data_IF_388269527629
#
_entry.id   IF_388269527629
#
_cell.length_a   1.000
_cell.length_b   1.000
_cell.length_c   1.000
_cell.angle_alpha   90.00
_cell.angle_beta   90.00
_cell.angle_gamma   90.00
#
_symmetry.space_group_name_H-M   'P 1'
#
loop_
_entity.id
_entity.type
_entity.pdbx_description
1 polymer ?
#
# COMPACT_ATOMS: atom_id res chain seq x y z
N UNK A 1 -11.88 13.37 -3.44
CA UNK A 1 -10.24 13.94 -3.52
C UNK A 1 -10.47 15.15 -2.77
N UNK A 2 -10.85 16.22 -3.79
CA UNK A 2 -11.13 17.41 -3.52
C UNK A 2 -12.25 17.61 -2.71
N UNK A 3 -13.09 17.48 -2.19
CA UNK A 3 -14.51 17.48 -1.43
C UNK A 3 -13.32 16.65 0.04
N UNK A 4 -12.81 16.01 -0.02
CA UNK A 4 -12.14 15.55 1.72
C UNK A 4 -10.57 16.62 1.64
N UNK A 5 -10.40 17.44 1.08
CA UNK A 5 -9.26 17.93 0.86
C UNK A 5 -9.95 19.45 1.64
N UNK A 6 -11.28 19.57 1.08
CA UNK A 6 -11.95 20.66 1.42
C UNK A 6 -12.24 20.79 3.08
N UNK A 7 -12.67 19.51 3.36
CA UNK A 7 -13.76 19.33 5.04
C UNK A 7 -13.00 19.13 5.96
N UNK A 8 -11.20 18.25 5.20
CA UNK A 8 -10.66 17.84 6.34
C UNK A 8 -9.87 18.64 7.46
N UNK A 9 -9.54 17.80 8.78
CA UNK A 9 -9.07 18.61 9.61
C UNK A 9 -8.02 18.65 9.37
N UNK A 10 -6.18 19.56 9.97
CA UNK A 10 -4.99 19.02 9.76
C UNK A 10 -4.37 18.16 10.23
N UNK A 11 -5.37 17.31 11.22
CA UNK A 11 -5.13 16.01 11.75
C UNK A 11 -5.28 14.58 10.91
N UNK A 12 -6.53 14.81 10.75
CA UNK A 12 -6.83 14.04 9.44
C UNK A 12 -5.65 14.11 8.30
N UNK A 13 -6.19 14.98 7.72
CA UNK A 13 -4.80 14.95 6.53
C UNK A 13 -3.38 14.30 6.75
N UNK A 14 -3.02 14.68 8.07
CA UNK A 14 -1.98 14.66 8.23
C UNK A 14 -1.40 13.42 8.73
N UNK A 15 -2.90 12.66 9.41
CA UNK A 15 -2.67 10.95 9.28
C UNK A 15 -2.48 10.43 8.60
N UNK A 16 -3.73 10.87 7.01
CA UNK A 16 -3.39 10.05 5.61
C UNK A 16 -2.36 10.48 4.78
N UNK A 17 -1.45 11.96 4.68
CA UNK A 17 -0.34 11.91 4.28
C UNK A 17 0.78 10.81 4.92
N UNK A 18 0.55 10.80 6.29
CA UNK A 18 1.76 9.91 6.82
C UNK A 18 1.05 8.30 6.39
N UNK A 19 0.12 8.02 7.34
CA UNK A 19 0.23 6.11 7.10
C UNK A 19 0.05 5.80 5.64
N UNK A 20 -0.48 6.49 4.51
CA UNK A 20 -0.56 6.05 3.04
C UNK A 20 0.16 6.57 2.09
N UNK A 21 0.76 7.36 2.65
CA UNK A 21 1.89 8.36 2.26
C UNK A 21 3.79 7.99 2.17
N UNK A 22 3.84 7.47 3.60
CA UNK A 22 5.01 7.08 4.40
C UNK A 22 5.83 8.38 4.04
N UNK A 23 4.87 9.71 3.94
CA UNK A 23 5.88 11.02 4.24
C UNK A 23 6.32 11.72 5.35
N UNK A 24 7.27 12.53 5.94
CA UNK A 24 8.13 12.78 6.85
C UNK A 24 7.35 13.68 7.07
N UNK A 25 7.37 14.62 5.93
CA UNK A 25 7.05 15.68 6.23
C UNK A 25 5.26 16.17 6.69
N UNK A 26 4.38 14.89 6.70
CA UNK A 26 2.79 14.75 6.62
C UNK A 26 2.47 16.23 7.15
N UNK A 27 2.88 16.58 8.92
CA UNK A 27 2.68 17.77 9.35
C UNK A 27 2.53 18.73 8.66
N UNK A 28 3.81 19.22 8.40
CA UNK A 28 3.96 20.64 7.50
C UNK A 28 3.16 20.35 6.18
N UNK A 29 2.83 19.47 5.62
CA UNK A 29 2.02 19.75 4.05
C UNK A 29 0.68 19.89 4.63
N UNK A 30 0.09 19.18 5.24
CA UNK A 30 -1.25 19.02 6.24
C UNK A 30 -1.68 20.41 6.25
N UNK A 31 -0.27 21.57 7.33
CA UNK A 31 -0.94 22.81 7.65
C UNK A 31 -0.85 23.80 6.37
N UNK A 32 0.11 23.60 5.12
CA UNK A 32 0.16 24.34 4.47
C UNK A 32 -0.92 24.36 3.53
N UNK A 33 -1.76 22.95 3.50
CA UNK A 33 -2.74 22.72 2.36
C UNK A 33 -4.07 22.81 3.40
N UNK A 34 -4.36 23.24 4.69
CA UNK A 34 -5.03 24.19 5.44
C UNK A 34 -5.34 25.19 5.42
N UNK A 35 -3.60 26.01 5.94
CA UNK A 35 -3.63 27.47 5.26
C UNK A 35 -4.00 27.59 4.11
N UNK A 36 -3.69 27.14 3.21
CA UNK A 36 -4.08 27.40 1.81
C UNK A 36 -5.66 27.57 1.28
N UNK A 37 -6.49 26.37 2.32
CA UNK A 37 -7.60 26.57 2.44
C UNK A 37 -8.45 27.83 2.89
N UNK A 38 -7.51 28.30 4.08
CA UNK A 38 -8.27 29.08 5.12
C UNK A 38 -8.19 30.63 4.54
N UNK A 39 -7.02 30.73 3.67
CA UNK A 39 -6.93 32.04 2.78
C UNK A 39 -7.40 32.35 1.92
N UNK A 40 -9.15 31.45 1.39
CA UNK A 40 -9.56 32.02 0.32
C UNK A 40 -9.57 31.56 -0.76
N UNK A 41 -8.70 30.68 -0.84
CA UNK A 41 -8.44 29.75 -2.12
C UNK A 41 -8.95 28.14 -2.36
N UNK A 42 -10.26 27.91 -2.77
CA UNK A 42 -10.46 26.69 -3.20
C UNK A 42 -9.37 25.48 -4.06
N UNK A 43 -8.85 24.75 -3.29
CA UNK A 43 -7.86 24.10 -4.43
C UNK A 43 -8.83 23.03 -5.07
N UNK A 44 -8.81 23.36 -5.90
CA UNK A 44 -10.27 22.99 -7.47
C UNK A 44 -9.37 21.93 -8.10
N UNK A 45 -7.49 22.53 -8.64
CA UNK A 45 -6.94 21.73 -9.50
C UNK A 45 -5.41 21.02 -8.44
N UNK A 46 -4.98 20.11 -9.45
CA UNK A 46 -4.05 19.34 -9.21
C UNK A 46 -2.42 19.90 -9.10
N UNK A 47 -2.55 20.92 -10.06
CA UNK A 47 -0.98 21.67 -9.59
C UNK A 47 -1.48 22.75 -8.52
N UNK A 48 -2.32 23.21 -8.32
CA UNK A 48 -2.08 23.80 -7.26
C UNK A 48 -2.16 23.06 -5.94
N UNK A 49 -2.89 22.19 -5.85
CA UNK A 49 -1.99 21.06 -4.41
C UNK A 49 -0.58 21.00 -4.83
N UNK A 50 0.18 20.25 -5.80
CA UNK A 50 1.35 20.11 -5.60
C UNK A 50 2.22 21.38 -5.86
N UNK A 51 1.85 22.15 -6.03
CA UNK A 51 2.24 23.44 -5.87
C UNK A 51 2.82 24.02 -4.19
N UNK A 52 1.34 23.88 -3.59
CA UNK A 52 1.30 23.49 -1.83
C UNK A 52 2.14 22.80 -1.35
N UNK A 53 2.24 21.48 -1.79
CA UNK A 53 2.76 20.57 -1.12
C UNK A 53 4.63 20.64 -1.59
N UNK A 54 4.75 21.20 -2.89
CA UNK A 54 6.47 21.55 -3.04
C UNK A 54 6.95 22.84 -2.15
N UNK A 55 6.07 23.56 -1.82
CA UNK A 55 6.67 24.55 -0.84
C UNK A 55 6.58 24.80 0.93
N UNK A 56 6.02 23.20 0.76
CA UNK A 56 5.88 22.81 2.41
C UNK A 56 7.02 21.73 2.48
N UNK A 57 8.07 21.31 1.07
CA UNK A 57 8.63 20.10 1.37
C UNK A 57 9.79 20.66 1.17
N UNK A 58 10.68 20.69 2.36
CA UNK A 58 12.33 21.83 2.76
C UNK A 58 13.22 20.77 1.48
N UNK A 59 13.12 19.39 1.82
CA UNK A 59 14.34 18.88 0.91
C UNK A 59 13.00 17.70 -0.36
N UNK A 60 13.79 17.81 -1.43
CA UNK A 60 13.53 17.08 -2.75
C UNK A 60 14.16 16.02 -2.66
N UNK A 61 13.23 14.60 -2.72
CA UNK A 61 14.09 13.50 -3.75
C UNK A 61 14.44 13.63 -4.35
N UNK A 62 15.64 13.30 -4.87
CA UNK A 62 16.38 13.49 -6.48
C UNK A 62 15.37 12.19 -7.53
N UNK A 63 14.89 13.08 -8.54
CA UNK A 63 14.06 12.36 -9.72
C UNK A 63 12.50 11.89 -9.22
N UNK A 64 12.38 12.53 -8.10
CA UNK A 64 10.85 12.31 -7.96
C UNK A 64 10.21 13.85 -7.18
N UNK A 65 8.99 13.95 -7.70
CA UNK A 65 7.93 15.23 -7.38
C UNK A 65 8.04 14.87 -5.86
N UNK A 66 8.13 16.26 -5.21
CA UNK A 66 7.84 16.31 -3.80
C UNK A 66 6.30 15.94 -3.27
N UNK A 67 5.25 16.40 -4.47
CA UNK A 67 3.77 16.03 -4.30
C UNK A 67 3.19 14.52 -4.45
N UNK A 68 4.32 13.42 -5.14
CA UNK A 68 4.13 12.30 -5.51
C UNK A 68 3.08 11.49 -4.12
N UNK A 69 4.16 11.38 -3.22
CA UNK A 69 3.61 10.91 -1.82
C UNK A 69 2.35 11.12 -1.18
N UNK A 70 2.29 12.65 -1.38
CA UNK A 70 0.45 13.29 -0.73
C UNK A 70 -0.01 12.87 -2.00
N UNK A 71 0.08 12.81 -3.25
CA UNK A 71 -0.82 12.20 -4.18
C UNK A 71 -1.68 10.88 -3.71
N UNK A 72 -0.60 10.07 -3.78
CA UNK A 72 -0.74 8.53 -3.49
C UNK A 72 -1.32 8.35 -2.31
N UNK A 73 -0.76 8.80 -1.00
CA UNK A 73 -1.76 9.03 0.03
C UNK A 73 -3.34 9.19 -0.28
N UNK A 74 -3.40 10.40 -0.79
CA UNK A 74 -4.95 10.74 -0.97
C UNK A 74 -5.24 9.83 -1.66
N UNK A 75 -5.22 9.40 -2.93
CA UNK A 75 -5.18 8.35 -3.59
C UNK A 75 -5.67 6.86 -3.14
N UNK A 76 -5.12 6.56 -2.34
CA UNK A 76 -5.03 5.28 -1.49
C UNK A 76 -6.56 5.40 -0.72
N UNK A 77 -6.44 6.53 0.31
CA UNK A 77 -7.45 6.78 1.35
C UNK A 77 -8.94 6.85 0.51
N UNK A 78 -8.60 8.10 -0.24
CA UNK A 78 -10.37 8.20 -1.25
C UNK A 78 -10.70 7.14 -2.02
N UNK A 79 -9.77 6.06 -2.26
CA UNK A 79 -10.12 4.98 -3.19
C UNK A 79 -10.78 3.49 -2.24
N UNK A 80 -9.74 3.83 -0.64
CA UNK A 80 -9.69 2.45 0.52
C UNK A 80 -8.89 1.45 -0.65
N UNK A 81 -7.94 1.99 -1.27
CA UNK A 81 -7.34 1.32 -1.80
C UNK A 81 -6.71 -0.43 -1.25
N UNK A 82 -6.24 -0.04 0.04
CA UNK A 82 -5.38 -1.12 0.87
C UNK A 82 -6.35 -1.84 1.55
N UNK A 83 -8.03 -1.35 1.97
CA UNK A 83 -9.09 -2.09 2.44
C UNK A 83 -9.82 -2.95 1.61
N UNK A 84 -9.78 -2.27 0.51
CA UNK A 84 -10.28 -3.43 -0.45
C UNK A 84 -9.45 -4.56 -1.11
N UNK A 85 -8.40 -3.92 -1.09
CA UNK A 85 -7.25 -5.45 -1.03
C UNK A 85 -7.43 -6.10 -0.20
N UNK A 86 -7.02 -5.75 1.55
CA UNK A 86 -7.26 -6.93 2.52
C UNK A 86 -8.18 -7.73 2.43
N UNK A 87 -9.56 -7.31 1.82
CA UNK A 87 -10.65 -7.97 2.08
C UNK A 87 -10.74 -8.27 0.69
N UNK A 88 -10.24 -8.37 -0.65
CA UNK A 88 -10.13 -9.16 -1.78
C UNK A 88 -9.64 -10.24 -1.64
N UNK A 89 -8.42 -10.00 -0.98
CA UNK A 89 -7.12 -11.40 -1.00
C UNK A 89 -7.57 -12.75 -0.51
N UNK A 90 -8.54 -12.83 0.89
CA UNK A 90 -8.88 -13.83 1.15
C UNK A 90 -10.25 -14.59 0.27
N UNK A 91 -11.34 -13.56 -0.40
CA UNK A 91 -11.89 -14.22 -1.33
C UNK A 91 -11.46 -14.37 -2.15
N UNK A 92 -10.31 -14.41 -2.99
CA UNK A 92 -9.23 -14.65 -3.92
C UNK A 92 -9.22 -16.33 -3.58
N UNK A 93 -8.00 -16.17 -2.68
CA UNK A 93 -8.08 -17.63 -1.59
C UNK A 93 -8.62 -18.97 -1.99
N UNK A 94 -10.27 -18.38 -1.81
CA UNK A 94 -11.33 -18.98 -1.16
C UNK A 94 -11.76 -19.44 -2.69
N UNK A 95 -11.45 -18.86 -3.95
CA UNK A 95 -12.04 -19.04 -5.07
C UNK A 95 -11.10 -19.82 -5.74
N UNK A 96 -9.86 -20.01 -5.38
CA UNK A 96 -8.65 -21.34 -5.67
C UNK A 96 -9.05 -22.81 -5.50
N UNK A 97 -9.13 -23.32 -6.61
CA UNK A 97 -8.64 -24.88 -6.28
C UNK A 97 -7.37 -25.48 -6.00
N UNK A 98 -7.36 -26.75 -5.22
CA UNK A 98 -5.65 -26.78 -4.93
C UNK A 98 -5.24 -26.90 -6.16
N UNK A 99 -3.88 -26.66 -6.40
CA UNK A 99 -2.67 -26.15 -7.06
C UNK A 99 -2.88 -24.82 -7.92
N UNK A 100 -3.99 -24.40 -7.60
CA UNK A 100 -4.44 -23.04 -8.02
C UNK A 100 -3.23 -21.79 -7.46
N UNK A 101 -3.15 -20.69 -8.52
CA UNK A 101 -2.03 -19.41 -7.58
C UNK A 101 -2.90 -18.50 -7.95
N UNK A 102 -2.52 -17.51 -7.45
CA UNK A 102 -2.81 -16.28 -6.82
C UNK A 102 -1.21 -15.42 -6.65
N UNK A 103 -1.57 -15.16 -7.99
CA UNK A 103 -0.20 -13.55 -8.73
C UNK A 103 -1.00 -12.38 -8.54
N UNK A 104 -0.07 -11.29 -7.98
CA UNK A 104 -0.83 -9.92 -7.12
C UNK A 104 0.97 -9.59 -7.41
N UNK A 105 0.67 -8.52 -8.26
CA UNK A 105 1.39 -6.97 -8.36
C UNK A 105 0.83 -5.91 -7.59
N UNK A 106 1.74 -5.62 -6.90
CA UNK A 106 2.01 -4.43 -6.23
C UNK A 106 2.83 -3.17 -6.82
N UNK A 107 2.40 -2.04 -6.63
CA UNK A 107 3.04 -1.40 -7.41
C UNK A 107 3.54 -0.05 -6.24
N UNK A 108 3.32 0.26 -4.78
CA UNK A 108 3.54 0.41 -3.32
C UNK A 108 3.95 -0.60 -2.11
N UNK A 109 4.94 -0.23 -1.54
CA UNK A 109 5.31 -0.71 -0.24
C UNK A 109 4.30 -1.32 0.84
N UNK A 110 3.08 -0.18 1.07
CA UNK A 110 1.92 -0.34 1.83
C UNK A 110 0.84 -2.19 1.23
N UNK A 111 1.20 -2.17 -0.30
CA UNK A 111 0.23 -2.69 -0.73
C UNK A 111 0.98 -4.34 -0.74
N UNK A 112 2.46 -4.32 -1.27
CA UNK A 112 3.23 -5.36 -1.39
C UNK A 112 3.68 -5.70 0.25
N UNK A 113 3.21 -4.98 1.04
CA UNK A 113 3.03 -5.42 2.53
C UNK A 113 2.11 -6.35 2.90
N UNK A 114 0.78 -6.04 2.72
CA UNK A 114 -0.16 -6.19 2.88
C UNK A 114 -0.19 -8.00 2.10
N UNK A 115 -0.19 -8.03 1.18
CA UNK A 115 0.16 -8.90 0.26
C UNK A 115 1.26 -10.16 0.79
N UNK A 116 2.50 -9.69 1.38
CA UNK A 116 3.27 -10.37 1.83
C UNK A 116 2.61 -10.72 3.54
N UNK A 117 1.87 -10.07 3.95
CA UNK A 117 1.49 -10.39 5.18
C UNK A 117 0.72 -12.07 5.14
N UNK A 118 -0.49 -11.39 3.99
CA UNK A 118 -1.10 -12.48 3.90
C UNK A 118 -0.82 -13.84 3.78
N UNK A 119 -0.16 -13.97 2.29
CA UNK A 119 0.35 -14.92 1.99
C UNK A 119 1.32 -15.97 3.29
N UNK A 120 2.05 -15.02 3.93
CA UNK A 120 2.68 -15.39 4.89
C UNK A 120 2.01 -16.20 5.92
N UNK A 121 0.52 -15.11 6.41
CA UNK A 121 -0.12 -15.73 7.53
C UNK A 121 -1.14 -17.27 6.93
N UNK A 122 -1.22 -17.37 6.27
CA UNK A 122 -1.96 -18.62 5.26
C UNK A 122 -0.85 -19.61 5.10
N UNK A 123 0.33 -19.64 5.44
CA UNK A 123 1.01 -20.41 5.06
C UNK A 123 1.95 -20.97 6.64
N UNK A 124 2.48 -19.52 7.46
CA UNK A 124 2.35 -20.10 8.85
C UNK A 124 1.27 -19.12 9.65
N UNK A 125 0.58 -20.61 9.79
CA UNK A 125 -0.90 -20.76 10.72
C UNK A 125 -0.79 -20.83 11.89
N UNK A 126 0.15 -21.01 12.63
CA UNK A 126 1.08 -20.91 14.28
C UNK A 126 0.75 -20.18 15.12
N UNK A 127 -0.56 -20.02 15.66
CA UNK A 127 -1.13 -19.23 16.57
C UNK A 127 -0.36 -19.20 17.97
N UNK A 128 0.38 -20.49 18.15
CA UNK A 128 0.45 -21.10 19.74
C UNK A 128 1.71 -20.28 20.33
N UNK A 129 1.66 -19.89 21.31
CA UNK A 129 2.48 -19.37 21.94
C UNK A 129 3.86 -19.82 21.25
N UNK A 130 4.60 -19.44 21.83
CA UNK A 130 6.01 -19.98 22.21
C UNK A 130 6.36 -20.95 23.17
N UNK A 131 7.35 -22.05 23.14
CA UNK A 131 7.19 -23.27 23.43
C UNK A 131 6.02 -23.81 23.99
N UNK A 132 4.73 -23.86 23.35
CA UNK A 132 3.67 -24.34 23.35
C UNK A 132 3.73 -25.93 23.24
N UNK A 133 3.82 -27.44 23.78
CA UNK A 133 4.58 -28.51 23.44
C UNK A 133 3.26 -28.97 22.28
N UNK A 134 3.36 -28.68 20.78
CA UNK A 134 2.11 -29.42 20.00
C UNK A 134 3.07 -30.01 19.08
N UNK A 135 3.00 -31.14 18.63
CA UNK A 135 3.64 -32.24 17.99
C UNK A 135 2.94 -31.18 16.44
N UNK A 136 4.10 -31.48 15.30
CA UNK A 136 4.01 -30.54 14.58
C UNK A 136 2.62 -31.41 12.98
N UNK A 137 2.36 -32.50 13.42
CA UNK A 137 0.94 -33.27 12.83
C UNK A 137 -0.14 -32.75 12.93
N UNK A 138 -0.61 -31.19 14.35
CA UNK A 138 -1.61 -30.84 15.29
C UNK A 138 -1.42 -29.43 14.81
N UNK A 139 -0.53 -29.36 14.23
CA UNK A 139 -0.43 -27.74 13.46
C UNK A 139 -1.50 -27.79 12.80
N UNK A 140 -2.31 -26.21 12.36
CA UNK A 140 -3.21 -25.92 11.51
C UNK A 140 -1.91 -26.02 10.08
N UNK A 141 -2.84 -26.69 9.06
CA UNK A 141 -2.08 -26.96 7.72
C UNK A 141 -2.00 -25.50 7.19
N UNK A 142 -0.42 -25.49 6.29
CA UNK A 142 -1.05 -24.14 5.55
C UNK A 142 -1.77 -24.38 4.26
N UNK A 143 -2.67 -23.04 4.22
CA UNK A 143 -3.75 -23.03 3.09
C UNK A 143 -3.17 -22.60 1.22
N UNK A 144 -2.03 -21.70 1.75
CA UNK A 144 -1.37 -20.77 0.29
C UNK A 144 0.26 -21.21 1.11
N UNK A 145 1.10 -21.79 -0.22
CA UNK A 145 2.67 -21.70 -0.06
C UNK A 145 2.86 -20.62 -0.84
N UNK A 146 4.27 -19.75 -0.16
CA UNK A 146 4.63 -19.32 -1.20
C UNK A 146 5.59 -19.60 -2.34
N UNK A 147 5.36 -18.97 -3.46
CA UNK A 147 6.48 -20.00 -4.67
C UNK A 147 7.18 -18.69 -4.87
N UNK A 148 8.48 -19.26 -4.71
CA UNK A 148 9.76 -18.25 -4.42
C UNK A 148 9.59 -16.67 -3.60
N UNK A 149 10.73 -16.36 -4.58
CA UNK A 149 10.83 -15.06 -3.86
C UNK A 149 9.85 -13.66 -4.66
N UNK A 150 9.85 -12.93 -3.62
CA UNK A 150 9.37 -11.47 -4.36
C UNK A 150 10.48 -11.09 -6.17
N UNK A 151 9.26 -10.90 -7.43
CA UNK A 151 9.98 -10.42 -8.84
C UNK A 151 9.68 -9.18 -8.44
N UNK A 152 10.92 -8.33 -9.18
CA UNK A 152 11.15 -7.14 -9.48
C UNK A 152 11.46 -6.80 -10.93
N UNK A 153 10.66 -5.76 -11.65
CA UNK A 153 11.12 -5.54 -13.23
C UNK A 153 12.37 -5.64 -13.13
N UNK A 154 13.32 -6.20 -14.36
CA UNK A 154 14.63 -5.74 -14.93
C UNK A 154 14.47 -4.36 -14.83
N UNK A 155 15.71 -3.71 -15.43
CA UNK A 155 16.42 -2.70 -15.93
C UNK A 155 15.81 -2.30 -17.60
N UNK A 156 16.19 -3.31 -17.64
CA UNK A 156 15.37 -3.10 -19.20
C UNK A 156 13.86 -3.02 -19.59
N UNK A 157 13.05 -3.37 -18.77
CA UNK A 157 11.69 -3.39 -18.45
C UNK A 157 11.40 -1.95 -17.67
N UNK A 158 12.29 -1.59 -17.01
CA UNK A 158 11.59 -0.32 -16.10
C UNK A 158 11.75 0.70 -17.54
N UNK A 159 13.64 0.81 -18.37
CA UNK A 159 13.64 1.94 -19.19
C UNK A 159 12.46 1.44 -20.75
N UNK A 160 11.76 0.38 -20.70
CA UNK A 160 10.56 0.38 -21.58
C UNK A 160 9.18 1.09 -21.21
N UNK A 161 8.76 0.44 -19.91
CA UNK A 161 8.09 1.03 -19.01
C UNK A 161 8.17 1.83 -18.12
N UNK A 162 8.39 2.67 -17.59
CA UNK A 162 8.69 3.73 -16.41
C UNK A 162 7.53 3.29 -15.15
N UNK A 163 6.63 3.28 -15.29
CA UNK A 163 5.33 3.15 -14.13
C UNK A 163 5.66 1.27 -14.02
N UNK A 164 6.33 0.40 -14.49
CA UNK A 164 6.63 -0.71 -13.77
C UNK A 164 7.80 -0.54 -12.72
N UNK A 165 8.87 0.40 -12.44
CA UNK A 165 9.69 0.79 -11.67
C UNK A 165 9.75 0.22 -10.41
N UNK A 166 8.37 0.60 -9.80
CA UNK A 166 8.11 0.28 -8.31
C UNK A 166 7.14 -1.31 -8.49
N UNK A 167 6.80 -1.97 -9.07
CA UNK A 167 5.85 -3.49 -9.13
C UNK A 167 6.63 -4.25 -8.80
N UNK A 168 6.10 -4.87 -7.90
CA UNK A 168 6.28 -6.38 -6.84
C UNK A 168 5.61 -7.07 -7.23
N UNK A 169 6.18 -8.49 -7.79
CA UNK A 169 4.80 -9.77 -8.23
C UNK A 169 5.60 -10.71 -6.93
N UNK A 170 4.16 -10.88 -6.46
CA UNK A 170 4.32 -12.61 -5.37
C UNK A 170 3.37 -13.70 -6.00
N UNK A 171 3.66 -14.40 -6.01
CA UNK A 171 2.89 -15.55 -6.50
C UNK A 171 3.14 -16.66 -4.89
N UNK A 172 1.91 -17.15 -4.91
CA UNK A 172 0.88 -18.23 -3.95
C UNK A 172 0.21 -19.28 -4.55
N UNK A 173 0.34 -20.49 -4.06
CA UNK A 173 0.12 -21.80 -4.47
C UNK A 173 -1.26 -22.12 -3.79
N UNK A 174 -2.52 -22.64 -3.86
CA UNK A 174 -3.41 -23.46 -3.05
C UNK A 174 -2.99 -24.37 -2.96
N UNK A 175 -2.95 -24.75 -1.08
CA UNK A 175 -2.50 -26.00 -1.18
C UNK A 175 -4.23 -27.24 -1.01
N UNK A 176 -3.93 -28.18 -0.87
CA UNK A 176 -5.51 -29.07 -1.07
C UNK A 176 -6.33 -28.77 0.52
N UNK A 177 -5.83 -28.42 1.19
CA UNK A 177 -6.40 -27.99 2.64
C UNK A 177 -7.25 -26.67 2.83
N UNK A 178 -8.83 -26.85 3.41
CA UNK A 178 -9.93 -26.08 3.19
C UNK A 178 -9.28 -24.88 4.15
#
# INVERSE_FOLDING_TARGET
AAEFIAEATEQQLTGVIKDYGEERFAKQIARAIVAARNGGGAIATTGQLAKIVAGAVPKIEPGQDPATRTFQALRIFVNQELEELSLALPQCRDLLKAGGRLAVISFHSLEDRIVKRFIRGEQDRDDLPANFPVRAKDLPQPRMKAVGKAIKPSVAEVKRNPRSRSAVLRVAERTAVQ
#
